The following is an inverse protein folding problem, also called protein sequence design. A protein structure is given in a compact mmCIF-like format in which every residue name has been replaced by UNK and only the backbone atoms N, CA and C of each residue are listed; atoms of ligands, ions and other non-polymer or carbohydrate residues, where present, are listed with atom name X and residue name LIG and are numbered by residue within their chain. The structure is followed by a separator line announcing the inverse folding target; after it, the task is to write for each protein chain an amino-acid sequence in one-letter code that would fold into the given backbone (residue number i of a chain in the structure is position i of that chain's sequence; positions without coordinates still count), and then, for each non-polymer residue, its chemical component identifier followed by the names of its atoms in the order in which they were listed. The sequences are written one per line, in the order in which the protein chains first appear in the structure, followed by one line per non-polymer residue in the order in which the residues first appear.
data_IF_863742571385
#
_entry.id   IF_863742571385
#
_cell.length_a   1.000
_cell.length_b   1.000
_cell.length_c   1.000
_cell.angle_alpha   90.00
_cell.angle_beta   90.00
_cell.angle_gamma   90.00
#
_symmetry.space_group_name_H-M   'P 1'
#
loop_
_entity.id
_entity.type
_entity.pdbx_description
1 polymer ?
#
# COMPACT_ATOMS: atom_id res chain seq x y z
N UNK A 1 12.21 14.01 28.02
CA UNK A 1 13.05 14.01 26.12
C UNK A 1 12.86 12.71 25.72
N UNK A 2 12.83 11.29 26.53
CA UNK A 2 12.50 9.89 25.28
C UNK A 2 10.98 9.94 25.00
N UNK A 3 10.20 10.47 25.84
CA UNK A 3 8.90 10.01 25.55
C UNK A 3 8.56 10.98 24.36
N UNK A 4 8.98 12.06 24.16
CA UNK A 4 8.20 13.07 23.08
C UNK A 4 9.51 12.78 21.61
N UNK A 5 10.69 12.16 21.65
CA UNK A 5 11.49 11.75 20.63
C UNK A 5 10.71 10.32 20.08
N UNK A 6 10.26 9.31 20.72
CA UNK A 6 10.37 7.99 20.54
C UNK A 6 8.86 7.51 20.54
N UNK A 7 8.26 8.18 21.42
CA UNK A 7 6.80 7.18 21.88
C UNK A 7 5.68 8.05 20.91
N UNK A 8 5.36 9.14 20.80
CA UNK A 8 5.12 9.86 19.90
C UNK A 8 5.31 9.72 18.68
N UNK A 9 6.53 9.29 17.78
CA UNK A 9 5.89 9.17 16.76
C UNK A 9 5.84 7.37 16.47
N UNK A 10 5.98 6.38 17.30
CA UNK A 10 5.72 5.18 17.62
C UNK A 10 3.32 5.12 17.88
N UNK A 11 3.51 5.97 18.12
CA UNK A 11 1.48 6.38 18.82
C UNK A 11 1.33 6.65 17.68
N UNK A 12 1.60 7.41 16.59
CA UNK A 12 0.59 7.55 15.84
C UNK A 12 1.26 6.95 14.49
N UNK A 13 1.84 6.01 14.58
CA UNK A 13 2.40 4.79 13.67
C UNK A 13 1.01 4.09 13.98
N UNK A 14 0.73 3.34 15.02
CA UNK A 14 -0.27 2.91 15.80
C UNK A 14 -1.51 3.16 15.40
N UNK A 15 -2.24 4.57 15.56
CA UNK A 15 -3.07 5.22 15.07
C UNK A 15 -3.54 4.95 13.28
N UNK A 16 -2.11 4.99 12.67
CA UNK A 16 -2.33 4.42 11.01
C UNK A 16 -2.88 3.12 10.80
N UNK A 17 -2.51 2.25 11.44
CA UNK A 17 -2.74 0.40 11.58
C UNK A 17 -4.37 0.35 12.06
N UNK A 18 -5.00 1.45 12.83
CA UNK A 18 -6.44 2.00 13.10
C UNK A 18 -7.27 1.83 12.28
N UNK A 19 -6.87 3.10 11.33
CA UNK A 19 -7.26 3.62 10.24
C UNK A 19 -8.36 2.56 9.11
N UNK A 20 -9.32 2.33 9.21
CA UNK A 20 -9.97 1.50 8.48
C UNK A 20 -9.79 1.80 6.64
N UNK A 21 -9.86 0.30 5.60
CA UNK A 21 -9.74 0.44 4.60
C UNK A 21 -10.66 1.50 4.20
N UNK A 22 -11.92 1.98 4.62
CA UNK A 22 -12.90 2.74 4.68
C UNK A 22 -12.75 3.89 4.46
N UNK A 23 -12.42 4.38 5.55
CA UNK A 23 -11.26 5.76 5.93
C UNK A 23 -10.52 6.13 4.93
N UNK A 24 -9.19 5.32 4.84
CA UNK A 24 -8.44 5.35 3.98
C UNK A 24 -9.38 5.40 2.79
N UNK A 25 -10.34 4.96 1.95
CA UNK A 25 -10.53 5.03 0.67
C UNK A 25 -11.31 6.53 0.98
N UNK A 26 -11.86 7.21 1.85
CA UNK A 26 -12.60 8.07 1.65
C UNK A 26 -11.61 9.51 1.58
N UNK A 27 -10.32 9.33 2.54
CA UNK A 27 -9.74 10.74 2.17
C UNK A 27 -8.72 10.20 0.95
N UNK A 28 -8.73 9.06 0.37
CA UNK A 28 -8.30 9.40 -0.97
C UNK A 28 -9.23 9.98 -1.98
N UNK A 29 -10.89 9.81 -2.01
CA UNK A 29 -11.66 10.32 -2.50
C UNK A 29 -11.35 12.25 -2.45
N UNK A 30 -11.42 12.81 -1.06
CA UNK A 30 -11.46 14.01 -0.40
C UNK A 30 -9.88 14.60 -1.19
N UNK A 31 -8.66 14.12 -1.07
CA UNK A 31 -7.38 14.53 -1.90
C UNK A 31 -7.73 14.69 -3.24
N UNK A 32 -8.51 13.23 -3.84
CA UNK A 32 -8.88 13.72 -5.48
C UNK A 32 -9.44 14.60 -5.65
N UNK A 33 -10.44 14.74 -5.10
CA UNK A 33 -11.05 15.97 -5.48
C UNK A 33 -10.24 17.29 -5.54
N UNK A 34 -9.91 17.22 -4.16
CA UNK A 34 -9.21 18.87 -3.69
C UNK A 34 -7.77 18.76 -5.01
N UNK A 35 -7.01 17.35 -5.32
CA UNK A 35 -6.66 17.81 -7.04
C UNK A 35 -7.48 18.69 -7.85
N UNK A 36 -8.54 18.12 -8.31
CA UNK A 36 -8.91 18.34 -9.11
C UNK A 36 -9.29 20.08 -9.23
N UNK A 37 -9.86 20.43 -7.90
CA UNK A 37 -10.04 21.80 -7.34
C UNK A 37 -8.81 22.29 -7.74
N UNK A 38 -7.77 22.55 -7.18
CA UNK A 38 -6.67 22.67 -7.80
C UNK A 38 -6.32 22.93 -9.12
N UNK A 39 -6.27 21.99 -9.97
CA UNK A 39 -6.34 22.25 -11.55
C UNK A 39 -7.27 22.87 -12.04
N UNK A 40 -8.37 22.84 -11.84
CA UNK A 40 -9.23 23.60 -12.56
C UNK A 40 -9.05 25.19 -11.90
N UNK A 41 -8.34 25.47 -10.85
CA UNK A 41 -8.13 26.47 -10.01
C UNK A 41 -6.55 27.14 -11.14
N UNK A 42 -5.66 26.67 -11.30
CA UNK A 42 -4.70 26.63 -12.35
C UNK A 42 -5.14 27.23 -13.58
N UNK A 43 -6.19 26.62 -14.01
CA UNK A 43 -6.44 26.68 -15.19
C UNK A 43 -7.34 28.26 -15.50
N UNK A 44 -8.33 28.32 -14.29
CA UNK A 44 -9.02 29.99 -14.15
C UNK A 44 -7.78 30.87 -13.94
N UNK A 45 -6.19 30.37 -13.31
CA UNK A 45 -5.61 31.68 -12.90
C UNK A 45 -4.56 31.91 -14.07
N UNK A 46 -4.56 33.93 -14.19
CA UNK A 46 -3.91 33.69 -15.10
C UNK A 46 -2.51 34.40 -14.98
N UNK A 47 -2.41 34.80 -13.97
CA UNK A 47 -1.04 35.22 -12.90
C UNK A 47 0.11 33.98 -12.96
N UNK A 48 1.81 34.04 -13.29
CA UNK A 48 2.28 32.91 -13.59
C UNK A 48 2.49 32.86 -11.82
N UNK A 49 2.71 33.76 -11.45
CA UNK A 49 3.03 33.57 -9.97
C UNK A 49 2.24 32.76 -8.69
N UNK A 50 0.86 32.92 -9.01
CA UNK A 50 -0.23 32.35 -8.51
C UNK A 50 -0.19 30.97 -9.18
N UNK A 51 -0.50 30.44 -10.06
CA UNK A 51 -0.02 29.33 -10.71
C UNK A 51 0.78 28.66 -10.27
N UNK A 52 2.22 29.32 -9.84
CA UNK A 52 3.22 28.41 -9.46
C UNK A 52 3.42 28.49 -7.68
N UNK A 53 2.35 28.61 -7.16
CA UNK A 53 1.86 28.62 -5.93
C UNK A 53 0.90 27.25 -5.64
N UNK A 54 -0.28 27.43 -6.76
CA UNK A 54 -1.47 26.93 -6.77
C UNK A 54 -0.62 24.80 -7.38
N UNK A 55 0.12 24.90 -8.20
CA UNK A 55 0.96 23.75 -8.72
C UNK A 55 2.16 23.32 -7.40
N UNK A 56 2.54 23.96 -6.84
CA UNK A 56 3.40 23.29 -5.73
C UNK A 56 2.46 22.89 -4.32
N UNK A 57 1.17 23.29 -4.40
CA UNK A 57 -0.17 22.87 -3.17
C UNK A 57 -0.80 21.52 -4.10
N UNK A 58 -0.77 21.44 -5.43
CA UNK A 58 -1.33 20.30 -6.34
C UNK A 58 0.04 19.09 -5.86
N UNK A 59 1.41 19.72 -6.62
CA UNK A 59 2.23 18.53 -5.78
C UNK A 59 2.24 18.19 -4.26
N UNK A 60 2.02 18.48 -3.49
CA UNK A 60 1.84 18.54 -1.96
C UNK A 60 0.51 17.31 -1.97
N UNK A 61 -0.44 17.59 -2.49
CA UNK A 61 -1.72 16.81 -2.53
C UNK A 61 -1.69 15.70 -3.14
N UNK A 62 -0.71 15.72 -4.30
CA UNK A 62 -0.57 14.52 -5.41
C UNK A 62 0.59 13.32 -4.11
N UNK A 63 1.22 13.88 -3.80
CA UNK A 63 2.31 13.22 -2.77
C UNK A 63 1.55 12.47 -1.44
N UNK A 64 0.76 12.92 -1.24
CA UNK A 64 -0.26 12.93 0.19
C UNK A 64 -0.99 11.53 -0.35
N UNK A 65 -1.93 11.39 -1.63
CA UNK A 65 -2.64 10.83 -2.15
C UNK A 65 -1.86 9.45 -2.84
N UNK A 66 -0.77 9.16 -3.16
CA UNK A 66 0.28 8.69 -3.42
C UNK A 66 0.35 7.70 -2.14
N UNK A 67 0.78 8.43 -0.60
CA UNK A 67 0.77 7.65 0.60
C UNK A 67 -0.47 7.02 1.22
N UNK A 68 -1.87 7.59 0.83
CA UNK A 68 -2.60 6.60 1.15
C UNK A 68 -2.84 5.74 0.19
N UNK A 69 -2.66 6.00 -1.09
CA UNK A 69 -2.57 4.69 -2.16
C UNK A 69 -1.59 3.61 -1.53
N UNK A 70 -0.60 3.52 -1.16
CA UNK A 70 0.26 2.93 -0.56
C UNK A 70 0.16 2.41 0.84
N UNK A 71 -0.63 3.22 1.48
CA UNK A 71 -1.35 2.69 2.50
C UNK A 71 -2.49 1.22 2.68
N UNK A 72 -3.24 1.71 1.57
CA UNK A 72 -4.63 1.13 1.37
C UNK A 72 -3.78 -0.34 0.81
N UNK A 73 -2.53 -0.22 0.03
CA UNK A 73 -1.80 -1.46 -0.81
C UNK A 73 -1.66 -2.43 0.48
N UNK A 74 -0.56 -1.89 1.54
CA UNK A 74 -0.08 -2.55 2.20
C UNK A 74 -0.67 -3.27 3.67
N UNK A 75 -2.21 -2.27 4.02
CA UNK A 75 -3.30 -2.89 4.77
C UNK A 75 -3.81 -3.82 3.90
N UNK A 76 -4.22 -4.27 3.25
CA UNK A 76 -4.64 -5.32 2.16
C UNK A 76 -3.37 -6.40 2.33
N UNK A 77 -2.57 -6.26 1.93
CA UNK A 77 -1.59 -7.54 1.65
C UNK A 77 -0.83 -7.84 3.44
N UNK A 78 -1.20 -6.74 4.24
CA UNK A 78 -0.86 -7.17 5.71
C UNK A 78 -2.63 -8.42 5.87
N UNK A 79 -3.45 -8.18 5.81
CA UNK A 79 -4.82 -8.94 6.32
C UNK A 79 -5.03 -10.13 5.56
N UNK A 80 -4.28 -9.99 3.92
CA UNK A 80 -3.94 -11.68 3.34
C UNK A 80 -2.73 -11.94 3.95
N UNK A 81 -1.31 -11.34 4.81
CA UNK A 81 -0.55 -12.23 5.66
C UNK A 81 -1.21 -12.43 6.70
N UNK A 82 -1.95 -12.20 7.45
CA UNK A 82 -3.30 -12.66 8.33
C UNK A 82 -3.73 -13.76 8.66
N UNK A 83 -4.56 -13.92 7.30
CA UNK A 83 -5.14 -14.85 6.81
C UNK A 83 -4.36 -16.51 6.85
N UNK A 84 -2.85 -16.07 5.69
CA UNK A 84 -2.18 -16.91 5.74
C UNK A 84 -1.84 -17.43 6.90
N UNK A 85 -1.25 -16.62 7.87
CA UNK A 85 -0.27 -16.85 8.84
C UNK A 85 -0.87 -17.40 9.91
N UNK A 86 -2.31 -17.54 10.18
CA UNK A 86 -3.23 -18.37 10.93
C UNK A 86 -2.89 -18.43 12.40
N UNK A 87 -3.73 -19.52 12.99
CA UNK A 87 -3.68 -19.32 14.22
C UNK A 87 -2.69 -19.94 14.88
N UNK A 88 -1.51 -20.52 14.19
CA UNK A 88 -0.26 -21.15 14.62
C UNK A 88 0.58 -20.05 14.35
N UNK A 89 0.72 -18.83 13.79
CA UNK A 89 1.59 -18.13 13.40
C UNK A 89 2.62 -19.07 12.48
N UNK A 90 2.11 -19.57 11.84
CA UNK A 90 2.75 -20.82 10.57
C UNK A 90 2.90 -19.94 8.37
N UNK A 91 4.03 -19.27 8.80
CA UNK A 91 4.18 -19.15 6.86
C UNK A 91 4.61 -20.30 6.13
N UNK A 92 4.24 -21.34 7.08
CA UNK A 92 5.15 -22.80 6.79
C UNK A 92 4.55 -23.70 5.17
N UNK A 93 5.54 -24.18 4.50
CA UNK A 93 6.23 -24.05 3.80
C UNK A 93 5.77 -24.54 2.44
N UNK A 94 4.84 -24.75 1.67
CA UNK A 94 4.11 -25.48 0.77
C UNK A 94 3.52 -23.85 0.04
N UNK A 95 3.73 -23.47 -1.34
CA UNK A 95 3.24 -22.81 -1.91
C UNK A 95 1.83 -22.93 -2.00
N UNK A 96 0.49 -21.68 -1.53
CA UNK A 96 -0.84 -21.72 -1.70
C UNK A 96 -0.72 -22.08 -2.65
N UNK A 97 -0.23 -21.55 -4.37
CA UNK A 97 -0.57 -21.62 -5.72
C UNK A 97 0.34 -23.11 -6.26
N UNK A 98 1.05 -24.13 -5.18
CA UNK A 98 1.39 -24.99 -6.23
C UNK A 98 0.55 -26.06 -6.77
N UNK A 99 0.70 -25.56 -8.11
CA UNK A 99 -0.16 -26.55 -9.03
C UNK A 99 0.70 -27.53 -9.32
N UNK A 100 1.38 -28.70 -8.49
CA UNK A 100 2.17 -30.10 -8.50
C UNK A 100 3.39 -29.20 -9.27
N UNK A 101 4.50 -29.02 -8.81
CA UNK A 101 5.46 -29.07 -9.34
C UNK A 101 5.61 -30.07 -10.39
N UNK A 102 6.11 -29.56 -11.19
CA UNK A 102 6.25 -29.82 -12.94
C UNK A 102 7.15 -30.92 -12.31
N UNK A 103 7.72 -31.97 -12.51
CA UNK A 103 8.47 -32.86 -12.35
C UNK A 103 9.79 -32.80 -13.27
N UNK A 104 10.75 -32.19 -13.11
CA UNK A 104 11.34 -32.54 -14.12
C UNK A 104 11.22 -33.92 -14.74
N UNK A 105 10.59 -33.49 -16.16
CA UNK A 105 11.16 -34.74 -16.85
C UNK A 105 12.39 -35.33 -16.74
N UNK A 106 12.31 -36.41 -16.94
CA UNK A 106 13.50 -37.34 -16.21
C UNK A 106 14.47 -36.74 -17.62
N UNK A 107 15.84 -36.30 -17.33
CA UNK A 107 17.02 -35.95 -18.42
C UNK A 107 16.99 -37.08 -19.31
N UNK A 108 17.29 -37.81 -18.47
CA UNK A 108 17.52 -39.48 -18.92
C UNK A 108 16.20 -40.15 -19.35
N UNK A 109 14.98 -40.19 -19.28
CA UNK A 109 13.84 -41.02 -19.26
C UNK A 109 14.35 -42.57 -18.75
N UNK A 110 14.59 -42.35 -17.68
CA UNK A 110 14.68 -43.52 -16.75
C UNK A 110 13.69 -44.07 -15.81
N UNK A 111 12.74 -44.20 -16.13
CA UNK A 111 11.15 -44.56 -15.81
C UNK A 111 11.28 -45.70 -15.08
N UNK A 112 11.63 -45.58 -13.82
CA UNK A 112 11.68 -46.87 -12.64
C UNK A 112 11.45 -46.22 -11.49
N UNK A 113 10.30 -46.65 -10.98
CA UNK A 113 9.88 -46.38 -9.29
C UNK A 113 10.46 -47.59 -8.52
N UNK A 114 11.55 -47.69 -7.79
CA UNK A 114 11.78 -48.55 -7.27
C UNK A 114 10.72 -48.90 -6.41
N UNK A 115 10.86 -50.75 -6.13
CA UNK A 115 9.87 -51.35 -5.34
C UNK A 115 9.83 -50.68 -3.57
#
# INVERSE_FOLDING_TARGET
QMVETKILPELIDDLKDELSIEEIERIRQSLEEKENQLIEAIDQTETVEERKLLRKEKSEVHKQKKRFDDFAQRKMSYEEQLVIMGVRNSFSKTDHDATFMRMKEDHMLNGQLKP
#
